data_IF_328820025267
#
_entry.id   IF_328820025267
#
_cell.length_a   1.000
_cell.length_b   1.000
_cell.length_c   1.000
_cell.angle_alpha   90.00
_cell.angle_beta   90.00
_cell.angle_gamma   90.00
#
_symmetry.space_group_name_H-M   'P 1'
#
loop_
_entity.id
_entity.type
_entity.pdbx_description
1 polymer ?
#
# COMPACT_ATOMS: atom_id res chain seq x y z
N UNK A 1 27.11 -10.15 -19.51
CA UNK A 1 26.40 -8.78 -18.69
C UNK A 1 25.30 -9.28 -17.73
N UNK A 2 24.53 -8.89 -16.37
CA UNK A 2 23.58 -9.82 -15.90
C UNK A 2 22.23 -8.99 -16.78
N UNK A 3 21.49 -10.04 -16.58
CA UNK A 3 19.93 -9.14 -17.00
C UNK A 3 19.56 -8.59 -15.70
N UNK A 4 19.09 -7.01 -16.59
CA UNK A 4 18.44 -6.22 -15.55
C UNK A 4 16.71 -6.49 -15.01
N UNK A 5 16.69 -6.78 -13.91
CA UNK A 5 15.33 -7.29 -13.97
C UNK A 5 14.54 -6.00 -14.51
N UNK A 6 13.43 -6.45 -15.67
CA UNK A 6 12.41 -5.07 -15.83
C UNK A 6 11.44 -5.01 -14.76
N UNK A 7 10.98 -4.38 -14.37
CA UNK A 7 9.99 -3.90 -13.22
C UNK A 7 9.15 -3.40 -13.97
N UNK A 8 7.84 -3.72 -13.82
CA UNK A 8 6.73 -2.88 -14.25
C UNK A 8 6.44 -2.11 -12.86
N UNK A 9 6.99 -1.25 -13.60
CA UNK A 9 6.77 0.43 -12.60
C UNK A 9 5.44 0.95 -12.09
N UNK A 10 4.70 0.75 -13.13
CA UNK A 10 3.33 1.07 -13.47
C UNK A 10 2.49 0.66 -12.71
N UNK A 11 2.71 -0.88 -12.89
CA UNK A 11 2.15 -1.68 -11.75
C UNK A 11 2.26 -1.57 -10.22
N UNK A 12 3.43 -1.24 -10.07
CA UNK A 12 4.19 -1.09 -8.45
C UNK A 12 3.56 0.14 -7.98
N UNK A 13 2.98 1.22 -9.21
CA UNK A 13 2.83 2.67 -8.54
C UNK A 13 0.88 2.50 -8.64
N UNK A 14 0.49 2.39 -8.71
CA UNK A 14 -1.18 1.80 -8.66
C UNK A 14 -1.08 0.53 -7.34
N UNK A 15 -0.85 -0.21 -6.91
CA UNK A 15 -0.85 -0.77 -6.05
C UNK A 15 -0.55 0.25 -4.87
N UNK A 16 0.72 1.04 -5.14
CA UNK A 16 1.17 2.40 -4.17
C UNK A 16 0.20 3.04 -4.04
N UNK A 17 -0.10 3.94 -5.06
CA UNK A 17 -1.28 4.93 -4.97
C UNK A 17 -2.63 4.21 -4.42
N UNK A 18 -3.45 3.42 -4.50
CA UNK A 18 -4.52 2.66 -4.11
C UNK A 18 -4.15 2.19 -2.91
N UNK A 19 -3.01 1.54 -2.02
CA UNK A 19 -3.24 1.39 -0.87
C UNK A 19 -3.06 2.47 0.23
N UNK A 20 -2.36 3.91 -0.72
CA UNK A 20 -2.26 4.94 0.23
C UNK A 20 -3.24 5.48 0.08
N UNK A 21 -4.53 5.83 -0.91
CA UNK A 21 -5.55 5.70 -0.90
C UNK A 21 -6.06 5.55 0.74
N UNK A 22 -6.49 4.03 0.44
CA UNK A 22 -7.19 3.21 0.87
C UNK A 22 -7.02 3.69 2.91
N UNK A 23 -5.80 3.58 3.25
CA UNK A 23 -5.19 4.27 3.80
C UNK A 23 -5.41 5.56 4.21
N UNK A 24 -5.16 6.58 3.54
CA UNK A 24 -5.90 8.14 3.67
C UNK A 24 -7.60 7.98 3.97
N UNK A 25 -8.30 7.29 3.67
CA UNK A 25 -9.60 6.91 3.94
C UNK A 25 -9.20 6.22 5.04
N UNK A 26 -9.27 5.26 5.67
CA UNK A 26 -9.06 4.68 6.86
C UNK A 26 -8.91 5.92 7.79
N UNK A 27 -8.08 6.47 7.96
CA UNK A 27 -7.70 7.37 8.64
C UNK A 27 -8.79 8.87 9.13
N UNK A 28 -9.23 9.05 8.12
CA UNK A 28 -9.59 10.15 7.92
C UNK A 28 -11.40 9.73 8.50
N UNK A 29 -11.78 8.48 8.33
CA UNK A 29 -12.95 8.08 8.85
C UNK A 29 -12.51 7.86 10.51
N UNK A 30 -11.68 7.93 10.63
CA UNK A 30 -11.14 7.16 12.06
C UNK A 30 -10.95 8.70 12.82
N UNK A 31 -10.42 9.72 12.32
CA UNK A 31 -10.81 10.84 12.87
C UNK A 31 -12.37 11.47 12.46
N UNK A 32 -12.85 10.99 11.41
CA UNK A 32 -14.27 11.82 11.90
C UNK A 32 -15.30 11.06 12.90
N UNK A 33 -14.97 9.72 13.28
CA UNK A 33 -15.69 9.15 14.39
C UNK A 33 -15.07 9.69 15.63
N UNK A 34 -13.89 9.70 15.80
CA UNK A 34 -13.30 10.29 16.86
C UNK A 34 -13.97 12.12 17.24
N UNK A 35 -13.76 12.53 16.52
CA UNK A 35 -14.69 13.72 16.60
C UNK A 35 -15.94 13.54 17.05
N UNK A 36 -16.65 13.02 16.12
CA UNK A 36 -17.96 12.37 16.69
C UNK A 36 -18.62 12.13 18.05
N UNK A 37 -17.84 10.96 18.36
CA UNK A 37 -18.11 10.19 19.76
C UNK A 37 -17.16 10.72 21.13
N UNK A 38 -16.11 12.36 20.56
CA UNK A 38 -15.35 13.27 21.33
C UNK A 38 -14.22 11.88 22.22
N UNK A 39 -13.59 11.27 21.51
CA UNK A 39 -12.87 9.96 22.04
C UNK A 39 -11.87 9.75 21.25
N UNK A 40 -10.24 10.85 21.09
CA UNK A 40 -9.28 10.68 20.83
C UNK A 40 -8.55 9.69 20.14
N UNK A 41 -8.40 8.28 21.13
CA UNK A 41 -7.92 7.63 21.08
C UNK A 41 -8.28 6.69 19.52
N UNK A 42 -9.48 6.77 19.22
CA UNK A 42 -10.29 6.16 18.05
C UNK A 42 -9.09 6.55 16.80
N UNK A 43 -8.60 7.58 16.87
CA UNK A 43 -7.94 8.28 15.74
C UNK A 43 -7.00 7.70 15.74
N UNK A 44 -6.00 7.30 16.92
CA UNK A 44 -5.09 6.91 17.35
C UNK A 44 -4.74 5.25 16.50
N UNK A 45 -5.74 4.78 17.32
CA UNK A 45 -6.05 3.00 16.53
C UNK A 45 -6.24 3.09 15.35
N UNK A 46 -7.58 4.14 14.47
CA UNK A 46 -7.60 3.97 13.28
C UNK A 46 -6.29 4.45 12.12
N UNK A 47 -5.26 5.74 12.70
CA UNK A 47 -4.35 5.74 12.28
C UNK A 47 -3.14 4.27 12.45
N UNK A 48 -2.30 3.39 13.54
CA UNK A 48 -1.82 2.63 13.69
C UNK A 48 -2.48 1.26 12.85
N UNK A 49 -4.20 1.00 13.13
CA UNK A 49 -4.34 0.00 11.97
C UNK A 49 -3.84 0.25 10.62
N UNK A 50 -3.79 1.02 10.34
CA UNK A 50 -4.00 1.97 8.98
C UNK A 50 -2.23 1.39 8.65
N UNK A 51 -1.45 1.90 9.40
CA UNK A 51 -0.22 1.63 9.22
C UNK A 51 0.08 0.29 9.09
N UNK A 52 -0.43 -0.45 9.98
CA UNK A 52 0.09 -1.95 10.57
C UNK A 52 -0.17 -2.59 9.51
N UNK A 53 -1.33 -2.83 8.60
CA UNK A 53 -1.84 -3.38 7.57
C UNK A 53 -1.51 -3.07 6.64
N UNK A 54 -1.58 -1.50 6.22
CA UNK A 54 -1.23 -0.82 4.65
C UNK A 54 0.19 -1.28 4.22
N UNK A 55 1.05 -0.83 5.68
CA UNK A 55 2.64 -0.92 4.74
C UNK A 55 2.90 -2.23 4.89
N UNK A 56 2.44 -3.25 5.43
CA UNK A 56 2.97 -4.38 5.30
C UNK A 56 2.39 -5.01 3.75
N UNK A 57 1.05 -4.77 3.56
CA UNK A 57 0.39 -5.14 2.21
C UNK A 57 1.19 -4.16 1.38
N UNK A 58 1.57 -3.26 0.67
CA UNK A 58 2.08 -2.26 0.07
C UNK A 58 4.07 -2.91 0.08
N UNK A 59 4.49 -3.59 0.77
CA UNK A 59 5.79 -3.97 0.76
C UNK A 59 5.72 -5.53 0.29
N UNK A 60 4.94 -6.21 0.65
CA UNK A 60 4.54 -7.51 -0.14
C UNK A 60 4.05 -7.61 -1.39
N UNK A 61 3.24 -6.86 -1.86
CA UNK A 61 2.33 -6.50 -3.15
C UNK A 61 3.52 -6.24 -4.04
N UNK A 62 3.47 -4.64 -4.02
CA UNK A 62 5.10 -4.10 -4.71
C UNK A 62 6.13 -4.76 -5.36
N UNK A 63 6.62 -5.81 -4.16
CA UNK A 63 7.66 -6.79 -4.46
C UNK A 63 7.58 -8.12 -4.95
N UNK A 64 6.34 -8.72 -5.49
CA UNK A 64 5.04 -9.64 -5.50
C UNK A 64 6.29 -10.29 -6.89
N UNK A 65 6.49 -10.97 -7.32
CA UNK A 65 6.75 -11.43 -8.75
C UNK A 65 5.84 -11.28 -9.94
N UNK A 66 4.58 -11.00 -9.45
CA UNK A 66 3.75 -10.19 -10.46
C UNK A 66 4.17 -9.30 -11.40
N UNK A 67 5.35 -8.56 -10.85
CA UNK A 67 5.42 -7.14 -11.52
C UNK A 67 6.98 -7.65 -11.73
N UNK A 68 7.79 -8.69 -11.81
CA UNK A 68 8.80 -9.20 -12.57
C UNK A 68 8.39 -9.30 -13.82
N UNK A 69 8.95 -8.45 -14.79
CA UNK A 69 8.61 -8.76 -16.25
C UNK A 69 9.92 -10.03 -16.80
N UNK A 70 9.68 -10.61 -17.24
CA UNK A 70 10.39 -11.90 -17.74
C UNK A 70 10.88 -11.37 -19.12
N UNK A 71 11.85 -11.75 -19.71
CA UNK A 71 12.24 -10.89 -20.67
C UNK A 71 11.96 -12.37 -21.76
N UNK A 72 10.92 -12.01 -22.77
CA UNK A 72 10.30 -12.65 -23.42
C UNK A 72 11.16 -13.04 -24.46
N UNK A 73 12.21 -13.61 -24.73
CA UNK A 73 13.64 -13.93 -25.41
C UNK A 73 14.60 -14.75 -24.85
N UNK A 74 13.72 -16.06 -24.44
CA UNK A 74 14.03 -17.54 -23.92
C UNK A 74 13.58 -18.42 -24.52
N UNK A 75 13.29 -18.41 -25.80
CA UNK A 75 13.52 -19.56 -26.66
C UNK A 75 15.24 -20.16 -27.65
#
# INVERSE_FOLDING_TARGET
MPKEEKYDIEGVANVLRNAMFGMALLIIMGFLIAKGIENPEVEYYSFWTSMITGIPYLLIKSNSKKYKKMDSNSE
#
